data_IF_465439059138
#
_entry.id   IF_465439059138
#
_cell.length_a   1.000
_cell.length_b   1.000
_cell.length_c   1.000
_cell.angle_alpha   90.00
_cell.angle_beta   90.00
_cell.angle_gamma   90.00
#
_symmetry.space_group_name_H-M   'P 1'
#
loop_
_entity.id
_entity.type
_entity.pdbx_description
1 polymer ?
#
# COMPACT_ATOMS: atom_id res chain seq x y z
N UNK A 1 16.74 12.07 -1.35
CA UNK A 1 15.62 12.51 -1.19
C UNK A 1 14.89 11.39 -1.83
N UNK A 2 13.58 10.46 -2.06
CA UNK A 2 13.22 9.33 -2.89
C UNK A 2 12.47 10.74 -3.79
N UNK A 3 11.63 10.21 -4.74
CA UNK A 3 11.37 11.47 -6.46
C UNK A 3 9.98 10.96 -5.99
N UNK A 4 8.98 12.37 -6.40
CA UNK A 4 7.64 11.44 -6.69
C UNK A 4 7.50 10.25 -7.80
N UNK A 5 8.49 10.16 -8.50
CA UNK A 5 7.76 9.22 -9.60
C UNK A 5 8.52 7.95 -8.68
N UNK A 6 9.52 7.82 -8.15
CA UNK A 6 9.63 6.70 -7.13
C UNK A 6 8.54 6.35 -6.58
N UNK A 7 7.71 7.35 -5.58
CA UNK A 7 6.91 7.38 -4.54
C UNK A 7 5.60 6.55 -5.49
N UNK A 8 5.41 7.07 -6.68
CA UNK A 8 4.07 6.60 -6.94
C UNK A 8 4.08 5.35 -7.93
N UNK A 9 5.94 5.05 -8.38
CA UNK A 9 5.90 3.72 -8.65
C UNK A 9 5.26 2.44 -7.86
N UNK A 10 6.22 2.94 -6.41
CA UNK A 10 5.60 1.94 -5.76
C UNK A 10 4.34 1.22 -5.03
N UNK A 11 4.49 -0.41 -4.66
CA UNK A 11 3.45 -1.26 -4.51
C UNK A 11 3.32 -1.07 -3.00
N UNK A 12 2.97 0.04 -2.48
CA UNK A 12 2.19 -0.21 -0.91
C UNK A 12 0.56 0.38 -1.00
N UNK A 13 0.36 -0.01 0.15
CA UNK A 13 -1.42 -0.06 0.46
C UNK A 13 -1.47 1.17 1.43
N UNK A 14 -0.24 1.79 1.83
CA UNK A 14 -0.32 2.80 2.68
C UNK A 14 0.56 3.73 2.69
N UNK A 15 0.27 5.52 3.09
CA UNK A 15 1.35 6.37 2.60
C UNK A 15 2.68 6.07 3.36
N UNK A 16 2.56 5.53 4.44
CA UNK A 16 3.82 4.81 5.13
C UNK A 16 4.71 3.81 4.39
N UNK A 17 4.22 2.84 4.15
CA UNK A 17 4.73 1.37 3.02
C UNK A 17 5.00 2.46 1.96
N UNK A 18 4.20 3.01 0.91
CA UNK A 18 5.26 3.89 -0.05
C UNK A 18 6.34 4.42 0.32
N UNK A 19 5.94 5.44 1.54
CA UNK A 19 8.06 5.98 1.32
C UNK A 19 8.53 4.74 1.60
N UNK A 20 8.51 4.27 2.36
CA UNK A 20 9.21 2.89 2.70
C UNK A 20 9.57 2.29 1.53
N UNK A 21 9.07 1.89 0.93
CA UNK A 21 9.28 0.93 -0.49
C UNK A 21 10.32 1.89 -1.33
N UNK A 22 9.90 3.07 -1.45
CA UNK A 22 10.62 4.35 -2.44
C UNK A 22 12.21 4.40 -1.57
N UNK A 23 11.68 4.41 -0.36
CA UNK A 23 13.14 4.62 1.05
C UNK A 23 14.39 3.26 0.31
N UNK A 24 13.44 2.42 0.89
CA UNK A 24 14.29 0.70 0.84
C UNK A 24 15.02 0.50 -0.63
N UNK A 25 14.02 0.88 -1.32
CA UNK A 25 14.45 0.01 -2.89
C UNK A 25 15.53 0.90 -3.13
N UNK A 26 16.18 1.60 -2.61
CA UNK A 26 17.18 2.35 -3.35
C UNK A 26 19.21 1.41 -2.46
N UNK A 27 18.74 0.48 -1.63
CA UNK A 27 19.32 -0.01 -1.05
C UNK A 27 18.86 -1.49 -1.09
N UNK A 28 18.06 -2.04 -1.14
CA UNK A 28 17.81 -3.45 -0.92
C UNK A 28 16.50 -3.59 -1.93
N UNK A 29 16.76 -4.90 -2.67
CA UNK A 29 15.87 -5.40 -3.65
C UNK A 29 14.66 -5.30 -2.94
N UNK A 30 13.22 -4.80 -2.83
CA UNK A 30 11.90 -5.04 -2.27
C UNK A 30 11.49 -6.15 -2.71
N UNK A 31 11.57 -6.47 -4.00
CA UNK A 31 10.91 -7.57 -4.37
C UNK A 31 10.98 -9.06 -3.10
N UNK A 32 12.19 -8.97 -2.79
CA UNK A 32 12.23 -10.37 -1.49
C UNK A 32 11.04 -10.16 -0.60
N UNK A 33 10.66 -8.82 -0.30
CA UNK A 33 9.64 -8.63 0.40
C UNK A 33 8.14 -9.11 0.14
N UNK A 34 7.61 -9.51 -1.32
CA UNK A 34 6.49 -9.99 -1.89
C UNK A 34 6.20 -11.15 -1.21
N UNK A 35 6.94 -11.99 -0.99
CA UNK A 35 6.74 -13.28 -0.43
C UNK A 35 5.32 -13.63 0.31
N UNK A 36 5.11 -12.60 0.92
CA UNK A 36 3.55 -12.74 1.62
C UNK A 36 2.66 -11.94 1.21
N UNK A 37 2.62 -11.57 -0.08
CA UNK A 37 1.62 -10.62 -1.12
C UNK A 37 -0.15 -11.63 -1.06
N UNK A 38 -0.43 -12.65 -0.68
CA UNK A 38 -0.82 -13.58 -1.29
C UNK A 38 -2.40 -13.43 -0.83
N UNK A 39 -3.46 -12.79 -1.45
CA UNK A 39 -4.48 -13.21 -0.45
C UNK A 39 -5.78 -13.63 -1.55
N UNK A 40 -7.06 -13.95 -1.13
CA UNK A 40 -7.31 -14.98 -2.58
C UNK A 40 -8.90 -14.09 -2.46
N UNK A 41 -9.88 -14.04 -3.53
CA UNK A 41 -11.22 -12.91 -3.90
C UNK A 41 -12.10 -13.75 -2.78
N UNK A 42 -12.28 -15.07 -2.46
CA UNK A 42 -13.35 -15.92 -1.53
C UNK A 42 -12.95 -14.97 -0.08
N UNK A 43 -11.34 -14.87 0.00
CA UNK A 43 -11.26 -13.99 1.91
C UNK A 43 -11.38 -12.43 1.54
N UNK A 44 -10.85 -11.59 0.54
CA UNK A 44 -11.25 -10.12 0.30
C UNK A 44 -12.59 -10.14 0.54
N UNK A 45 -13.43 -11.00 -0.67
CA UNK A 45 -15.17 -10.31 -0.62
C UNK A 45 -15.68 -10.88 0.40
N UNK A 46 -15.70 -11.71 1.32
CA UNK A 46 -16.12 -12.00 2.44
C UNK A 46 -15.26 -10.91 3.66
N UNK A 47 -14.42 -10.39 3.93
CA UNK A 47 -13.69 -9.11 4.70
C UNK A 47 -14.81 -8.01 4.73
N UNK A 48 -14.74 -7.62 2.81
CA UNK A 48 -15.58 -6.35 3.30
C UNK A 48 -17.09 -6.46 2.88
N UNK A 49 -17.83 -8.03 2.55
CA UNK A 49 -19.03 -7.86 2.93
C UNK A 49 -19.68 -7.81 4.76
N UNK A 50 -18.30 -8.10 5.20
CA UNK A 50 -18.22 -7.90 6.85
C UNK A 50 -18.01 -6.43 7.31
N UNK A 51 -17.67 -5.68 6.48
CA UNK A 51 -16.98 -4.11 7.03
C UNK A 51 -16.03 -3.54 6.73
N UNK A 52 -14.85 -5.05 6.35
CA UNK A 52 -13.25 -4.13 6.66
C UNK A 52 -13.10 -3.25 5.28
N UNK A 53 -12.09 -2.74 5.95
CA UNK A 53 -11.43 -1.37 4.94
C UNK A 53 -10.66 -1.59 4.35
N UNK A 54 -10.07 -0.62 2.87
CA UNK A 54 -8.55 -0.69 2.85
C UNK A 54 -7.31 -0.27 3.65
N UNK A 55 -7.72 0.48 4.12
CA UNK A 55 -6.85 1.60 5.54
C UNK A 55 -6.14 0.47 6.72
N UNK A 56 -7.61 -0.36 6.83
CA UNK A 56 -7.25 -1.28 8.40
C UNK A 56 -7.43 -2.79 7.93
N UNK A 57 -6.77 -3.49 6.57
CA UNK A 57 -6.90 -4.79 5.81
C UNK A 57 -5.81 -5.65 6.39
N UNK A 58 -6.28 -6.62 7.13
CA UNK A 58 -5.23 -7.09 8.42
C UNK A 58 -4.78 -8.34 8.01
N UNK A 59 -5.11 -9.04 6.52
CA UNK A 59 -4.90 -10.04 5.92
C UNK A 59 -3.88 -10.11 4.97
N UNK A 60 -3.06 -9.12 4.61
CA UNK A 60 -2.28 -9.00 4.73
C UNK A 60 -0.91 -8.16 5.53
N UNK A 61 0.22 -8.43 5.67
CA UNK A 61 1.15 -8.28 6.17
C UNK A 61 1.50 -6.49 5.43
N UNK A 62 1.80 -6.07 5.95
CA UNK A 62 2.58 -4.58 5.66
C UNK A 62 4.42 -4.81 5.74
N UNK A 63 4.76 -4.80 4.44
CA UNK A 63 6.11 -4.65 3.59
C UNK A 63 7.09 -4.32 4.89
N UNK A 64 6.73 -2.93 5.54
CA UNK A 64 7.80 -2.59 6.52
C UNK A 64 7.65 -3.41 7.99
N UNK A 65 6.61 -4.19 8.04
CA UNK A 65 6.29 -4.93 9.23
C UNK A 65 7.34 -6.06 8.93
N UNK A 66 7.53 -6.92 7.74
CA UNK A 66 7.94 -7.92 7.39
C UNK A 66 9.80 -7.62 7.00
N UNK A 67 9.77 -6.14 6.99
CA UNK A 67 11.57 -5.99 6.93
C UNK A 67 12.06 -5.87 8.00
N UNK A 68 11.29 -5.38 9.35
CA UNK A 68 11.45 -5.13 10.83
C UNK A 68 11.85 -6.42 11.21
N UNK A 69 11.07 -7.65 10.98
CA UNK A 69 10.48 -9.37 11.60
C UNK A 69 11.96 -9.87 11.14
N UNK A 70 12.41 -9.50 9.67
CA UNK A 70 13.15 -10.02 9.22
C UNK A 70 15.12 -9.05 9.69
N UNK A 71 14.77 -8.32 10.23
CA UNK A 71 16.17 -7.35 10.13
C UNK A 71 16.64 -6.90 9.50
N UNK A 72 15.93 -6.57 8.52
CA UNK A 72 16.15 -6.00 7.32
C UNK A 72 16.48 -4.49 7.92
N UNK A 73 15.24 -3.75 8.45
CA UNK A 73 15.74 -2.33 9.11
C UNK A 73 15.56 -2.35 10.54
N UNK A 74 15.51 -1.41 11.41
CA UNK A 74 14.93 -1.30 12.39
C UNK A 74 13.48 0.35 12.62
N UNK A 75 13.13 0.02 13.51
CA UNK A 75 11.74 1.32 13.38
C UNK A 75 12.02 1.66 14.58
N UNK A 76 11.72 2.91 14.55
CA UNK A 76 11.57 3.22 16.06
C UNK A 76 10.66 4.41 15.84
N UNK A 77 9.20 3.90 16.39
CA UNK A 77 8.21 5.31 16.88
C UNK A 77 8.05 6.15 18.31
N UNK A 78 8.05 7.22 18.02
CA UNK A 78 7.69 8.16 19.04
C UNK A 78 6.80 9.49 18.97
N UNK A 79 6.11 9.57 20.39
CA UNK A 79 5.30 10.52 20.36
C UNK A 79 6.12 11.38 21.15
N UNK A 80 6.46 12.53 20.46
CA UNK A 80 7.43 13.71 21.42
C UNK A 80 6.39 15.26 20.84
N UNK A 81 7.41 16.04 21.53
CA UNK A 81 6.61 18.09 21.20
C UNK A 81 7.52 17.89 19.78
N UNK A 82 6.80 19.29 19.35
CA UNK A 82 7.54 19.56 18.35
C UNK A 82 8.95 19.96 17.83
N UNK A 83 9.53 20.43 19.48
CA UNK A 83 11.08 20.97 19.73
C UNK A 83 11.72 19.42 19.45
N UNK A 84 11.04 18.41 20.22
CA UNK A 84 12.11 17.32 19.94
C UNK A 84 12.32 16.60 18.59
N UNK A 85 10.94 16.63 18.45
CA UNK A 85 10.85 16.47 16.37
C UNK A 85 11.84 16.95 16.03
N UNK A 86 11.68 18.31 15.67
CA UNK A 86 12.46 19.47 14.81
C UNK A 86 14.49 18.79 15.34
N UNK A 87 14.85 18.28 16.60
CA UNK A 87 15.89 18.01 17.07
C UNK A 87 16.14 16.76 16.46
N UNK A 88 15.35 16.09 16.48
CA UNK A 88 15.75 14.89 15.34
C UNK A 88 15.86 14.37 14.48
N UNK A 89 14.93 15.39 13.65
CA UNK A 89 14.88 15.65 11.75
C UNK A 89 15.89 16.02 11.97
N UNK A 90 16.38 17.09 12.54
CA UNK A 90 17.93 17.96 12.50
C UNK A 90 19.30 17.04 12.36
N UNK A 91 18.99 16.18 13.16
CA UNK A 91 19.81 15.17 13.08
C UNK A 91 19.63 13.67 12.65
N UNK A 92 18.52 13.39 11.67
CA UNK A 92 18.89 12.48 11.08
C UNK A 92 20.39 12.01 9.88
N UNK A 93 20.40 10.66 9.85
CA UNK A 93 21.53 10.82 9.06
C UNK A 93 21.11 10.59 7.48
N UNK A 94 21.65 10.46 6.15
CA UNK A 94 21.92 10.71 4.70
C UNK A 94 20.49 9.22 4.73
N UNK A 95 20.72 8.69 5.50
CA UNK A 95 19.78 6.77 5.12
C UNK A 95 19.03 6.43 5.89
N UNK A 96 18.56 7.68 6.40
CA UNK A 96 17.48 7.05 7.61
C UNK A 96 16.16 7.43 6.53
N UNK A 97 14.98 6.97 6.64
CA UNK A 97 13.44 7.56 6.59
C UNK A 97 13.10 7.97 7.80
N UNK A 98 12.62 9.22 7.78
CA UNK A 98 11.97 10.12 8.82
C UNK A 98 10.56 10.51 8.04
N UNK A 99 9.36 9.80 8.61
CA UNK A 99 7.78 10.48 8.33
C UNK A 99 7.48 10.74 9.60
N UNK A 100 6.66 12.10 9.68
CA UNK A 100 6.16 12.74 10.35
C UNK A 100 4.31 12.08 10.72
N UNK A 101 4.30 12.50 11.92
CA UNK A 101 2.37 12.59 11.26
C UNK A 101 2.10 14.10 11.40
N UNK A 102 0.82 14.48 10.57
CA UNK A 102 0.38 16.04 10.19
C UNK A 102 -0.90 15.78 10.71
N UNK A 103 -1.53 17.05 10.49
CA UNK A 103 -2.84 17.12 11.13
C UNK A 103 -3.27 17.95 10.30
N UNK A 104 -5.01 17.68 10.53
CA UNK A 104 -5.41 18.33 9.15
C UNK A 104 -5.10 19.61 8.21
N UNK A 105 -4.62 20.85 9.05
CA UNK A 105 -4.18 21.76 8.59
C UNK A 105 -3.07 21.59 7.70
N UNK A 106 -2.71 20.75 7.50
CA UNK A 106 -1.61 20.27 6.16
C UNK A 106 -2.49 20.40 4.99
N UNK A 107 -3.85 19.94 5.19
CA UNK A 107 -5.12 19.50 3.85
C UNK A 107 -5.37 20.37 3.07
N UNK A 108 -5.22 21.72 4.20
CA UNK A 108 -5.95 22.81 3.70
C UNK A 108 -5.81 23.64 2.47
N UNK A 109 -4.85 23.57 2.07
CA UNK A 109 -3.99 23.71 0.42
C UNK A 109 -4.59 22.57 -0.58
N UNK A 110 -5.27 21.77 -0.37
CA UNK A 110 -5.26 20.57 -1.13
C UNK A 110 -6.91 20.15 -1.52
N UNK A 111 -7.48 20.03 -2.48
CA UNK A 111 -9.01 19.87 -2.87
C UNK A 111 -9.01 18.81 -2.19
N UNK A 112 -8.48 17.67 -1.88
CA UNK A 112 -8.08 16.57 -1.08
C UNK A 112 -7.80 16.26 -0.36
N UNK A 113 -8.57 15.41 1.28
CA UNK A 113 -7.65 15.11 2.50
C UNK A 113 -7.42 13.77 2.57
N UNK A 114 -6.65 13.48 3.68
CA UNK A 114 -6.19 12.21 3.83
C UNK A 114 -7.06 11.24 4.08
N UNK A 115 -7.62 10.06 3.59
CA UNK A 115 -7.94 9.05 4.41
C UNK A 115 -8.27 8.60 4.89
N UNK A 116 -7.64 8.78 5.99
CA UNK A 116 -6.88 8.23 7.65
C UNK A 116 -7.46 9.36 8.31
N UNK A 117 -7.01 9.37 9.72
CA UNK A 117 -6.92 10.77 10.78
C UNK A 117 -5.82 11.11 10.80
N UNK A 118 -5.00 9.78 10.79
CA UNK A 118 -3.54 9.88 10.90
C UNK A 118 -2.58 9.25 9.65
N UNK A 119 -2.62 10.89 8.89
CA UNK A 119 -1.64 10.64 7.70
C UNK A 119 -0.20 11.33 8.38
N UNK A 120 0.88 10.50 7.44
CA UNK A 120 2.04 10.51 7.41
C UNK A 120 3.05 11.40 6.20
N UNK A 121 3.69 12.03 6.17
CA UNK A 121 4.82 12.98 5.69
C UNK A 121 6.33 12.98 5.85
N UNK A 122 6.64 12.38 4.78
CA UNK A 122 8.10 11.84 4.56
C UNK A 122 8.75 13.64 5.03
N UNK A 123 9.82 13.61 5.91
CA UNK A 123 10.78 14.75 5.81
C UNK A 123 12.15 14.71 5.89
N UNK A 124 12.93 15.18 5.36
CA UNK A 124 14.58 15.09 5.32
C UNK A 124 15.28 16.24 6.32
N UNK A 125 16.52 16.42 6.64
CA UNK A 125 17.32 17.07 7.52
C UNK A 125 17.30 18.97 7.49
N UNK A 126 16.85 19.07 6.37
CA UNK A 126 16.30 19.99 5.77
C UNK A 126 15.25 20.99 6.45
N UNK A 127 13.79 20.06 5.84
CA UNK A 127 12.53 20.32 6.57
C UNK A 127 11.90 19.99 5.24
N UNK A 128 12.48 19.67 3.64
CA UNK A 128 12.40 19.56 2.76
C UNK A 128 11.12 18.32 2.73
N UNK A 129 9.87 18.43 2.61
CA UNK A 129 8.84 17.41 2.69
C UNK A 129 8.41 16.64 1.15
N UNK A 130 7.76 15.26 1.28
CA UNK A 130 7.51 14.52 0.16
C UNK A 130 5.49 13.98 0.55
N UNK A 131 4.72 14.53 0.09
CA UNK A 131 3.23 14.07 0.19
C UNK A 131 2.99 12.97 -0.77
N UNK A 132 2.62 11.93 -0.30
CA UNK A 132 2.10 10.58 -1.57
C UNK A 132 0.39 11.08 -1.97
N UNK A 133 -0.52 11.84 -1.27
CA UNK A 133 -1.54 12.01 -1.14
C UNK A 133 -1.78 13.41 -0.62
N UNK A 134 -2.41 14.42 -1.67
CA UNK A 134 -2.04 14.62 -3.29
C UNK A 134 -0.44 14.90 -3.53
N UNK A 135 -0.02 13.74 -4.38
CA UNK A 135 1.41 13.66 -4.44
C UNK A 135 1.82 14.93 -4.70
N UNK A 136 2.50 15.59 -3.69
CA UNK A 136 3.01 17.13 -3.89
C UNK A 136 4.60 16.84 -2.90
N UNK A 137 5.34 18.01 -3.06
CA UNK A 137 6.42 18.29 -2.26
C UNK A 137 6.95 19.83 -1.92
N UNK A 138 7.53 19.93 -0.97
CA UNK A 138 7.85 21.26 -0.64
C UNK A 138 8.97 21.32 0.66
N UNK A 139 8.79 22.26 1.17
CA UNK A 139 9.46 22.77 2.64
C UNK A 139 9.02 23.70 3.33
N UNK A 140 9.58 23.36 4.87
CA UNK A 140 8.63 23.54 5.61
C UNK A 140 9.68 24.74 6.51
N UNK A 141 8.60 25.76 6.76
CA UNK A 141 9.51 26.60 7.65
C UNK A 141 9.15 26.03 8.99
N UNK A 142 10.08 26.67 10.11
CA UNK A 142 9.58 26.46 11.44
C UNK A 142 8.80 26.70 12.27
N UNK A 143 8.02 27.66 11.77
CA UNK A 143 6.82 28.11 12.20
C UNK A 143 5.48 27.18 11.72
N UNK A 144 5.39 26.70 10.16
CA UNK A 144 4.57 25.99 9.34
C UNK A 144 4.44 24.35 10.06
N UNK A 145 5.91 23.87 10.26
CA UNK A 145 5.97 22.92 11.04
C UNK A 145 5.41 22.75 12.02
N UNK A 146 5.42 23.59 13.24
CA UNK A 146 5.10 23.78 14.30
C UNK A 146 2.78 23.72 14.52
N UNK A 147 2.85 23.97 13.42
CA UNK A 147 1.19 24.15 13.33
C UNK A 147 0.94 23.02 12.75
N UNK A 148 1.39 22.05 11.83
CA UNK A 148 1.34 21.12 10.67
C UNK A 148 1.72 19.59 11.84
N UNK A 149 2.24 19.86 12.52
CA UNK A 149 2.71 19.13 13.23
C UNK A 149 1.85 18.16 14.16
N UNK A 150 1.64 16.82 14.09
CA UNK A 150 0.59 16.29 15.13
C UNK A 150 1.31 14.95 16.16
N UNK A 151 2.45 15.21 16.69
CA UNK A 151 3.05 14.85 17.80
C UNK A 151 3.59 13.41 17.79
N UNK A 152 4.03 13.13 16.29
CA UNK A 152 4.69 11.53 16.19
C UNK A 152 5.63 11.59 15.43
N UNK A 153 6.72 11.28 15.68
CA UNK A 153 7.57 10.83 14.45
C UNK A 153 8.40 9.58 14.53
N UNK A 154 7.88 8.72 12.93
CA UNK A 154 8.46 7.38 12.78
C UNK A 154 9.95 7.13 12.34
N UNK A 155 10.83 6.66 12.25
CA UNK A 155 12.34 6.54 12.04
C UNK A 155 11.96 5.05 11.49
N UNK A 156 13.09 5.13 10.32
CA UNK A 156 13.32 3.64 9.68
C UNK A 156 14.73 4.19 9.45
N UNK A 157 15.72 2.91 9.83
CA UNK A 157 17.24 2.37 9.52
C UNK A 157 17.49 1.36 9.34
N UNK A 158 18.29 1.01 8.50
CA UNK A 158 19.15 0.06 7.56
C UNK A 158 19.89 -0.84 8.57
N UNK A 159 19.37 -2.14 8.67
CA UNK A 159 20.17 -3.11 9.63
C UNK A 159 20.93 -3.75 8.30
N UNK A 160 20.46 -5.29 8.43
CA UNK A 160 20.63 -5.86 7.59
C UNK A 160 20.29 -6.21 5.88
N UNK A 161 20.89 -5.81 5.01
CA UNK A 161 20.53 -5.56 3.87
C UNK A 161 20.73 -7.19 3.29
N UNK A 162 21.57 -8.45 4.03
CA UNK A 162 21.49 -9.50 3.63
C UNK A 162 20.70 -10.42 3.95
N UNK A 163 19.88 -10.03 4.67
CA UNK A 163 18.99 -10.72 5.14
C UNK A 163 17.36 -11.44 4.30
N UNK A 164 17.04 -12.30 3.98
CA UNK A 164 16.42 -13.00 3.56
C UNK A 164 14.99 -13.65 3.87
N UNK A 165 13.61 -12.69 3.57
CA UNK A 165 12.90 -13.30 4.08
C UNK A 165 11.94 -13.88 3.76
N UNK A 166 11.36 -14.94 4.67
CA UNK A 166 10.58 -15.92 3.98
C UNK A 166 9.41 -16.25 3.08
N UNK A 167 9.38 -16.72 1.69
CA UNK A 167 8.50 -16.33 0.82
C UNK A 167 7.25 -17.96 0.81
N UNK A 168 6.05 -17.43 1.34
CA UNK A 168 5.01 -18.21 1.41
C UNK A 168 4.16 -18.27 0.59
N UNK A 169 4.58 -17.27 -1.03
CA UNK A 169 3.20 -17.41 -1.61
C UNK A 169 2.96 -18.62 -2.40
N UNK A 170 3.90 -19.42 -3.01
CA UNK A 170 3.41 -20.65 -3.73
C UNK A 170 2.80 -21.65 -2.82
N UNK A 171 2.82 -21.41 -1.14
CA UNK A 171 2.51 -22.35 -0.42
C UNK A 171 0.91 -21.74 -0.18
N UNK A 172 0.40 -20.21 -0.02
CA UNK A 172 -0.47 -19.78 0.65
C UNK A 172 -1.67 -20.10 -0.81
N UNK A 173 -0.99 -20.07 -2.32
CA UNK A 173 -1.48 -20.02 -3.38
C UNK A 173 -2.44 -21.88 -3.52
N UNK A 174 -1.44 -23.01 -2.84
CA UNK A 174 -1.98 -24.21 -2.87
C UNK A 174 -2.88 -24.41 -2.05
N UNK A 175 -2.93 -23.45 -1.21
CA UNK A 175 -3.92 -23.88 0.29
C UNK A 175 -4.69 -23.27 0.01
N UNK A 176 -5.31 -22.33 -0.81
CA UNK A 176 -6.37 -21.34 -1.14
C UNK A 176 -7.68 -22.62 -1.55
N UNK A 177 -9.10 -21.86 -1.33
CA UNK A 177 -10.01 -22.75 -1.86
C UNK A 177 -10.93 -21.39 -2.31
N UNK A 178 -11.52 -21.99 -3.18
CA UNK A 178 -12.48 -21.50 -4.39
C UNK A 178 -13.67 -21.14 -3.99
N UNK A 179 -14.35 -20.90 -2.93
CA UNK A 179 -15.46 -20.52 -2.14
C UNK A 179 -16.03 -19.56 -3.51
N UNK A 180 -17.62 -19.42 -3.92
CA UNK A 180 -17.86 -18.40 -4.98
C UNK A 180 -17.81 -17.05 -3.78
N UNK A 181 -17.41 -16.18 -4.52
CA UNK A 181 -17.25 -14.66 -3.78
C UNK A 181 -18.97 -14.16 -3.56
N UNK A 182 -18.39 -13.10 -2.37
CA UNK A 182 -19.55 -12.55 -1.87
C UNK A 182 -20.24 -11.25 -2.84
N UNK A 183 -21.17 -11.37 -3.18
CA UNK A 183 -22.04 -10.93 -4.37
C UNK A 183 -21.99 -9.18 -2.97
N UNK A 184 -22.06 -9.38 -2.15
CA UNK A 184 -22.77 -7.89 -1.00
C UNK A 184 -21.35 -7.34 -0.61
N UNK A 185 -20.43 -6.73 -1.83
CA UNK A 185 -19.16 -5.98 -1.24
C UNK A 185 -20.15 -4.67 -0.74
N UNK A 186 -19.86 -4.03 0.12
CA UNK A 186 -19.84 -2.47 0.65
C UNK A 186 -19.27 -1.53 -0.26
N UNK A 187 -17.62 -2.17 -0.35
CA UNK A 187 -16.76 -1.28 -0.60
C UNK A 187 -16.07 -2.22 -1.73
N UNK A 188 -16.15 -2.12 -2.79
CA UNK A 188 -16.41 -2.90 -3.68
C UNK A 188 -14.51 -2.08 -4.40
N UNK A 189 -14.53 -0.92 -4.34
CA UNK A 189 -13.38 -0.17 -5.23
C UNK A 189 -12.50 -0.48 -4.22
N UNK A 190 -12.24 -0.47 -2.81
CA UNK A 190 -11.21 -1.00 -1.85
C UNK A 190 -11.31 -2.24 -1.78
N UNK A 191 -12.05 -3.64 -2.09
CA UNK A 191 -11.68 -4.79 -2.37
C UNK A 191 -11.08 -4.91 -3.15
N UNK A 192 -10.91 -4.38 -4.87
CA UNK A 192 -10.32 -4.25 -5.62
C UNK A 192 -9.50 -4.26 -5.72
N UNK A 193 -9.31 -2.68 -5.11
CA UNK A 193 -7.85 -1.88 -4.68
C UNK A 193 -6.68 -3.00 -3.88
N UNK A 194 -7.13 -3.93 -2.88
CA UNK A 194 -6.60 -4.86 -2.09
C UNK A 194 -6.26 -5.88 -3.05
N UNK A 195 -6.92 -6.75 -4.09
CA UNK A 195 -6.24 -7.42 -5.13
C UNK A 195 -5.62 -6.87 -5.82
N UNK A 196 -5.85 -5.74 -6.34
CA UNK A 196 -4.96 -5.16 -7.67
C UNK A 196 -3.10 -5.35 -7.16
N UNK A 197 -3.18 -4.66 -5.80
CA UNK A 197 -2.13 -4.30 -5.32
C UNK A 197 -1.05 -5.87 -5.18
N UNK A 198 -1.77 -6.39 -4.68
CA UNK A 198 -1.60 -7.54 -4.04
C UNK A 198 -1.00 -8.74 -5.21
N UNK A 199 -1.95 -8.50 -6.26
CA UNK A 199 -1.15 -9.30 -7.53
C UNK A 199 0.04 -8.78 -8.05
N UNK A 200 0.10 -6.99 -8.32
CA UNK A 200 1.32 -6.66 -9.13
C UNK A 200 2.27 -6.69 -7.50
N UNK A 201 2.18 -7.11 -6.64
CA UNK A 201 3.32 -7.77 -5.60
C UNK A 201 3.94 -8.74 -6.05
N UNK A 202 3.06 -9.81 -6.01
CA UNK A 202 3.04 -11.33 -6.78
C UNK A 202 3.52 -11.52 -7.93
N UNK A 203 3.38 -10.53 -8.77
CA UNK A 203 3.86 -10.98 -10.35
C UNK A 203 5.23 -9.94 -10.37
N UNK A 204 5.75 -9.63 -9.65
CA UNK A 204 6.84 -8.93 -9.10
C UNK A 204 7.99 -9.58 -8.33
N UNK A 205 7.12 -10.95 -7.34
CA UNK A 205 8.04 -11.61 -6.72
C UNK A 205 8.77 -12.73 -7.50
N UNK A 206 10.09 -12.63 -7.42
CA UNK A 206 11.32 -13.42 -7.58
C UNK A 206 11.12 -14.96 -7.55
N UNK A 207 10.48 -15.66 -6.58
CA UNK A 207 10.15 -17.13 -6.58
C UNK A 207 9.06 -17.59 -7.42
N UNK A 208 8.65 -16.75 -8.26
CA UNK A 208 6.81 -17.54 -9.12
C UNK A 208 7.62 -17.30 -10.33
N UNK A 209 6.82 -18.96 -10.67
CA UNK A 209 7.06 -19.50 -12.23
C UNK A 209 6.63 -18.92 -13.01
N UNK A 210 7.20 -18.40 -14.54
CA UNK A 210 7.08 -17.42 -15.71
C UNK A 210 5.16 -17.68 -15.97
N UNK A 211 4.83 -19.08 -15.92
CA UNK A 211 3.47 -19.19 -16.01
C UNK A 211 2.63 -18.79 -15.15
N UNK A 212 3.10 -18.63 -13.83
CA UNK A 212 2.10 -18.17 -12.94
C UNK A 212 2.01 -16.51 -12.77
N UNK A 213 3.14 -16.06 -13.57
CA UNK A 213 3.27 -14.61 -13.87
C UNK A 213 2.13 -14.14 -15.15
N UNK A 214 2.40 -15.30 -15.58
CA UNK A 214 1.75 -14.85 -16.98
C UNK A 214 0.27 -14.74 -16.89
N UNK A 215 -0.19 -15.58 -15.73
CA UNK A 215 -2.12 -15.79 -15.27
C UNK A 215 -1.80 -14.38 -14.54
N UNK A 216 -1.35 -14.02 -13.62
CA UNK A 216 -1.38 -12.89 -12.87
C UNK A 216 -0.80 -11.47 -14.01
N UNK A 217 -0.59 -11.46 -14.80
CA UNK A 217 -0.49 -10.61 -15.92
C UNK A 217 -2.10 -10.27 -16.40
N UNK A 218 -2.21 -10.93 -16.79
CA UNK A 218 -4.00 -11.33 -17.25
C UNK A 218 -5.19 -10.71 -15.89
N UNK A 219 -5.00 -11.03 -14.75
CA UNK A 219 -5.69 -11.09 -13.86
C UNK A 219 -5.36 -9.63 -13.35
N UNK A 220 -4.12 -9.10 -13.35
CA UNK A 220 -4.07 -7.67 -12.71
C UNK A 220 -4.72 -6.51 -13.96
N UNK A 221 -4.88 -6.75 -15.22
CA UNK A 221 -5.34 -6.04 -16.22
C UNK A 221 -6.77 -6.28 -16.27
N UNK A 222 -7.27 -7.24 -15.75
CA UNK A 222 -8.69 -6.56 -15.49
C UNK A 222 -8.94 -6.27 -14.35
N UNK A 223 -8.27 -6.70 -13.41
CA UNK A 223 -8.43 -5.37 -11.91
C UNK A 223 -8.05 -4.38 -12.15
N UNK A 224 -7.26 -4.11 -13.23
CA UNK A 224 -6.73 -2.56 -13.51
C UNK A 224 -8.31 -2.09 -14.08
N UNK A 225 -8.93 -2.64 -15.11
CA UNK A 225 -10.46 -2.01 -15.47
C UNK A 225 -11.28 -2.48 -14.78
N UNK A 226 -11.40 -3.17 -13.42
CA UNK A 226 -12.60 -3.00 -12.62
C UNK A 226 -12.57 -1.83 -12.51
N UNK A 227 -11.55 -1.38 -11.30
CA UNK A 227 -10.84 -0.73 -10.63
C UNK A 227 -11.26 0.91 -11.25
N UNK A 228 -10.62 0.89 -12.03
CA UNK A 228 -11.04 2.57 -13.33
C UNK A 228 -12.54 2.50 -13.35
N UNK A 229 -13.12 1.17 -13.91
CA UNK A 229 -14.95 1.96 -14.24
C UNK A 229 -15.62 1.49 -13.01
N UNK A 230 -15.25 1.06 -11.71
CA UNK A 230 -15.76 1.82 -10.91
C UNK A 230 -15.60 3.07 -9.92
N UNK A 231 -14.42 3.53 -10.38
CA UNK A 231 -13.54 4.93 -9.48
C UNK A 231 -14.63 5.80 -10.46
N UNK A 232 -15.15 5.60 -12.10
CA UNK A 232 -15.80 6.16 -13.04
C UNK A 232 -17.38 6.65 -12.57
N UNK A 233 -17.71 5.19 -11.73
CA UNK A 233 -19.11 4.90 -11.61
C UNK A 233 -19.33 5.86 -10.29
N UNK A 234 -18.28 5.84 -8.90
CA UNK A 234 -18.53 6.88 -8.30
C UNK A 234 -18.06 8.43 -8.44
N UNK A 235 -17.80 8.93 -9.40
CA UNK A 235 -17.94 9.79 -9.92
C UNK A 235 -19.23 10.55 -10.73
N UNK A 236 -19.72 9.42 -11.41
CA UNK A 236 -20.94 9.32 -12.37
C UNK A 236 -21.67 9.36 -11.28
N UNK A 237 -22.06 8.74 -9.88
CA UNK A 237 -23.01 9.15 -9.33
C UNK A 237 -23.11 10.09 -8.19
N UNK A 238 -21.76 10.53 -7.68
CA UNK A 238 -22.10 11.55 -7.32
C UNK A 238 -22.05 12.89 -8.00
N UNK A 239 -22.32 13.09 -9.26
CA UNK A 239 -22.43 13.89 -10.60
C UNK A 239 -24.31 14.09 -10.86
N UNK A 240 -24.66 12.71 -10.51
CA UNK A 240 -26.46 12.15 -10.12
C UNK A 240 -27.04 11.98 -11.54
N UNK A 241 -25.65 10.81 -12.11
CA UNK A 241 -25.82 10.07 -13.55
C UNK A 241 -26.64 8.49 -12.99
N UNK A 242 -27.76 8.56 -14.17
CA UNK A 242 -28.13 7.18 -13.62
C UNK A 242 -27.38 6.41 -14.67
N UNK A 243 -26.87 5.68 -13.63
CA UNK A 243 -25.97 4.20 -13.91
C UNK A 243 -26.96 2.53 -14.43
N UNK A 244 -26.50 1.79 -15.29
CA UNK A 244 -26.98 0.64 -15.56
C UNK A 244 -26.35 -0.50 -14.48
N UNK A 245 -27.33 -1.40 -14.09
CA UNK A 245 -26.68 -2.55 -13.06
C UNK A 245 -25.81 -3.47 -13.80
N UNK A 246 -25.03 -3.27 -14.38
CA UNK A 246 -23.47 -4.09 -14.52
C UNK A 246 -23.45 -4.58 -13.52
N UNK A 247 -23.48 -6.07 -12.89
CA UNK A 247 -23.88 -6.96 -12.21
C UNK A 247 -22.09 -7.47 -11.77
N UNK A 248 -21.87 -6.95 -10.55
CA UNK A 248 -20.48 -7.34 -10.15
C UNK A 248 -20.22 -8.71 -10.02
N UNK A 249 -21.24 -10.10 -10.15
CA UNK A 249 -21.10 -11.29 -10.45
C UNK A 249 -19.94 -11.97 -11.49
N UNK A 250 -20.48 -11.30 -12.31
CA UNK A 250 -19.93 -12.17 -13.86
C UNK A 250 -17.95 -11.84 -13.58
N UNK A 251 -17.47 -10.69 -12.99
CA UNK A 251 -16.08 -10.23 -13.03
C UNK A 251 -15.32 -10.55 -11.88
N UNK A 252 -16.14 -11.15 -10.83
CA UNK A 252 -15.90 -11.56 -9.58
C UNK A 252 -15.55 -13.18 -9.98
N UNK A 253 -16.87 -13.92 -11.02
CA UNK A 253 -16.01 -15.26 -11.12
C UNK A 253 -15.51 -15.30 -12.17
N UNK A 254 -14.49 -14.40 -13.28
CA UNK A 254 -13.50 -14.01 -13.91
C UNK A 254 -12.52 -13.94 -13.00
N UNK A 255 -12.53 -12.95 -12.06
CA UNK A 255 -10.97 -13.55 -10.96
C UNK A 255 -10.96 -14.67 -10.12
N UNK A 256 -12.03 -15.18 -9.67
CA UNK A 256 -11.98 -16.60 -8.86
C UNK A 256 -11.30 -17.58 -10.38
N UNK A 257 -11.47 -17.78 -11.73
CA UNK A 257 -11.55 -18.61 -12.33
C UNK A 257 -9.39 -18.11 -12.81
N UNK A 258 -9.36 -16.93 -12.39
CA UNK A 258 -7.75 -16.65 -12.81
C UNK A 258 -7.09 -17.40 -11.14
N UNK A 259 -7.72 -17.13 -10.02
CA UNK A 259 -7.41 -17.95 -9.28
C UNK A 259 -6.98 -19.53 -9.41
N UNK A 260 -7.69 -20.14 -10.01
CA UNK A 260 -7.98 -21.43 -10.40
C UNK A 260 -6.53 -21.64 -11.27
N UNK A 261 -6.29 -20.66 -12.03
CA UNK A 261 -5.74 -20.86 -12.86
C UNK A 261 -4.42 -20.75 -12.90
N UNK A 262 -4.44 -20.00 -11.52
CA UNK A 262 -2.88 -19.29 -10.70
C UNK A 262 -2.38 -21.03 -10.22
N UNK A 263 -3.37 -21.30 -9.44
CA UNK A 263 -3.16 -22.43 -8.74
C UNK A 263 -2.58 -24.08 -9.34
N UNK A 264 -2.87 -24.08 -10.28
CA UNK A 264 -2.59 -25.29 -11.39
C UNK A 264 -1.21 -24.61 -12.09
N UNK A 265 -0.82 -23.15 -12.44
CA UNK A 265 0.05 -22.53 -12.73
C UNK A 265 1.69 -22.87 -11.99
N UNK A 266 1.92 -23.27 -10.48
CA UNK A 266 2.01 -23.24 -9.34
C UNK A 266 2.27 -24.20 -8.84
N UNK A 267 1.03 -25.64 -9.85
CA UNK A 267 1.35 -26.79 -8.98
C UNK A 267 2.35 -27.53 -9.53
#
# INVERSE_FOLDING_TARGET
MSSKKELSETLGLSCVEKYFLAWLGRYYDVRRLYGNSFVSIGQVSNDFSRGATYENYCHIPRLQDIAEEYGVVRHSYQLCETSEALKKICAQTSDELCLIRVNTRFFLNFKRSSWREDHYVRVDKELNWLNEYPLSEGKFTEEEFGEIYDGAVCVYELSDLTAEPEDKTIEMIRRQSFPPPSINIGRFEDAIGILRMTRKRMEKNLNLPDSAREVLRGEIALLDRLYLFVSLREIKKKKGVRLSAETPEEELGQILEYEKRLWEAVK
#
